data_IF_126895115000
#
_entry.id   IF_126895115000
#
_cell.length_a   1.000
_cell.length_b   1.000
_cell.length_c   1.000
_cell.angle_alpha   90.00
_cell.angle_beta   90.00
_cell.angle_gamma   90.00
#
_symmetry.space_group_name_H-M   'P 1'
#
loop_
_entity.id
_entity.type
_entity.pdbx_description
1 polymer ?
#
# COMPACT_ATOMS: atom_id res chain seq x y z
N UNK A 1 -25.66 59.16 -43.45
CA UNK A 1 -24.10 58.62 -43.04
C UNK A 1 -24.14 57.34 -41.81
N UNK A 2 -23.95 56.23 -42.20
CA UNK A 2 -24.71 55.32 -41.56
C UNK A 2 -23.64 54.95 -40.61
N UNK A 3 -24.34 55.06 -39.16
CA UNK A 3 -23.64 54.46 -38.01
C UNK A 3 -23.81 53.22 -38.14
N UNK A 4 -22.56 52.34 -37.60
CA UNK A 4 -22.41 50.82 -37.68
C UNK A 4 -22.14 50.59 -36.01
N UNK A 5 -23.22 50.17 -35.28
CA UNK A 5 -23.37 49.57 -34.40
C UNK A 5 -23.74 48.44 -33.77
N UNK A 6 -22.30 47.82 -34.42
CA UNK A 6 -21.83 46.19 -34.22
C UNK A 6 -22.07 45.81 -32.62
N UNK A 7 -22.55 45.68 -32.05
CA UNK A 7 -23.28 45.00 -30.93
C UNK A 7 -22.62 43.65 -30.98
N UNK A 8 -21.60 43.66 -30.57
CA UNK A 8 -21.00 41.69 -30.43
C UNK A 8 -21.09 41.79 -28.70
N UNK A 9 -22.37 40.87 -28.69
CA UNK A 9 -22.45 40.51 -27.30
C UNK A 9 -21.58 38.66 -26.81
N UNK A 10 -20.54 38.01 -26.67
CA UNK A 10 -20.48 37.51 -26.34
C UNK A 10 -21.22 36.71 -25.61
N UNK A 11 -21.91 36.13 -25.69
CA UNK A 11 -22.76 35.41 -24.63
C UNK A 11 -21.75 33.98 -24.66
N UNK A 12 -21.39 34.19 -23.76
CA UNK A 12 -20.78 33.14 -22.37
C UNK A 12 -21.14 32.27 -22.17
N UNK A 13 -21.94 31.41 -22.66
CA UNK A 13 -22.95 30.68 -22.82
C UNK A 13 -21.72 29.57 -20.97
N UNK A 14 -21.16 30.38 -19.69
CA UNK A 14 -21.28 29.59 -18.88
C UNK A 14 -22.45 28.47 -18.27
N UNK A 15 -22.26 27.42 -19.28
CA UNK A 15 -23.06 26.03 -18.87
C UNK A 15 -22.52 25.64 -17.58
N UNK A 16 -22.83 26.01 -16.72
CA UNK A 16 -22.67 25.43 -15.22
C UNK A 16 -23.82 24.70 -15.30
N UNK A 17 -23.62 23.63 -15.97
CA UNK A 17 -24.19 22.15 -16.00
C UNK A 17 -24.34 21.91 -14.43
N UNK A 18 -25.15 22.51 -13.52
CA UNK A 18 -25.49 22.04 -12.01
C UNK A 18 -26.03 20.26 -12.15
N UNK A 19 -24.34 19.63 -12.43
CA UNK A 19 -24.63 18.75 -12.11
C UNK A 19 -25.00 17.95 -10.51
N UNK A 20 -26.21 18.39 -10.33
CA UNK A 20 -26.56 17.52 -9.14
C UNK A 20 -26.70 16.18 -9.26
N UNK A 21 -25.98 15.56 -9.92
CA UNK A 21 -26.45 13.97 -10.45
C UNK A 21 -25.63 13.45 -9.41
N UNK A 22 -26.55 12.35 -9.05
CA UNK A 22 -25.89 10.90 -8.46
C UNK A 22 -24.60 10.96 -8.14
N UNK A 23 -23.96 10.44 -7.21
CA UNK A 23 -22.18 10.17 -7.85
C UNK A 23 -22.13 8.63 -8.48
N UNK A 24 -21.50 8.37 -9.38
CA UNK A 24 -21.44 7.47 -10.11
C UNK A 24 -21.00 6.51 -9.18
N UNK A 25 -21.42 4.92 -9.21
CA UNK A 25 -21.55 3.70 -8.50
C UNK A 25 -19.72 3.95 -8.29
N UNK A 26 -18.73 3.84 -9.48
CA UNK A 26 -17.42 3.71 -8.69
C UNK A 26 -17.09 5.01 -7.77
N UNK A 27 -17.77 6.20 -7.65
CA UNK A 27 -17.43 7.60 -6.66
C UNK A 27 -17.93 6.69 -5.81
N UNK A 28 -19.28 6.31 -5.53
CA UNK A 28 -19.88 5.71 -4.31
C UNK A 28 -18.64 4.33 -3.92
N UNK A 29 -18.22 3.77 -4.44
CA UNK A 29 -17.51 2.87 -4.24
C UNK A 29 -16.14 2.94 -3.11
N UNK A 30 -15.87 4.34 -4.11
CA UNK A 30 -14.25 4.34 -3.62
C UNK A 30 -14.58 5.13 -2.11
N UNK A 31 -15.35 6.22 -1.63
CA UNK A 31 -16.22 6.75 -1.06
C UNK A 31 -15.82 5.71 0.27
N UNK A 32 -17.03 4.56 0.39
CA UNK A 32 -17.14 3.61 1.22
C UNK A 32 -16.28 3.00 1.06
N UNK A 33 -14.59 2.81 0.37
CA UNK A 33 -13.30 2.64 0.79
C UNK A 33 -12.40 3.33 1.55
N UNK A 34 -12.72 4.70 1.50
CA UNK A 34 -12.16 5.70 2.53
C UNK A 34 -12.37 5.56 3.79
N UNK A 35 -14.08 5.15 4.08
CA UNK A 35 -14.69 5.37 5.47
C UNK A 35 -14.07 3.79 5.82
N UNK A 36 -13.94 3.14 5.25
CA UNK A 36 -13.84 1.05 6.02
C UNK A 36 -12.62 1.74 6.11
N UNK A 37 -11.56 2.17 5.42
CA UNK A 37 -9.81 2.47 5.48
C UNK A 37 -9.84 3.40 6.60
N UNK A 38 -10.51 4.28 7.15
CA UNK A 38 -9.95 5.27 9.02
C UNK A 38 -9.07 5.49 8.85
N UNK A 39 -8.42 5.83 9.90
CA UNK A 39 -7.09 5.98 9.96
C UNK A 39 -6.23 5.17 9.98
N UNK A 40 -6.33 3.38 9.65
CA UNK A 40 -5.66 2.69 9.95
C UNK A 40 -4.62 2.91 8.23
N UNK A 41 -3.05 2.99 8.35
CA UNK A 41 -2.28 3.19 7.19
C UNK A 41 -2.76 2.03 6.54
N UNK A 42 -2.48 0.89 6.41
CA UNK A 42 -2.79 -0.63 5.85
C UNK A 42 -4.02 -0.54 5.39
N UNK A 43 -4.88 -0.25 5.67
CA UNK A 43 -6.30 -0.02 5.19
C UNK A 43 -6.10 1.12 3.89
N UNK A 44 -5.73 2.23 4.06
CA UNK A 44 -5.35 3.09 3.61
C UNK A 44 -4.94 2.87 2.52
N UNK A 45 -3.87 2.01 2.54
CA UNK A 45 -3.13 1.89 1.52
C UNK A 45 -3.54 1.07 0.18
N UNK A 46 -4.53 -0.45 0.86
CA UNK A 46 -5.42 -1.07 0.31
C UNK A 46 -5.98 -0.33 -0.57
N UNK A 47 -7.23 0.73 0.27
CA UNK A 47 -7.99 1.47 -0.70
C UNK A 47 -7.85 2.39 -1.64
N UNK A 48 -6.57 2.70 -1.51
CA UNK A 48 -6.06 3.17 -2.95
C UNK A 48 -5.51 2.67 -3.64
N UNK A 49 -4.83 1.20 -3.38
CA UNK A 49 -4.76 0.40 -4.81
C UNK A 49 -5.98 -0.39 -5.05
N UNK A 50 -7.25 -0.28 -4.25
CA UNK A 50 -8.25 -0.93 -4.95
C UNK A 50 -9.11 0.37 -5.94
N UNK A 51 -9.20 1.74 -5.74
CA UNK A 51 -9.35 2.83 -6.89
C UNK A 51 -8.83 2.91 -7.65
N UNK A 52 -7.53 2.30 -7.80
CA UNK A 52 -6.76 2.33 -8.77
C UNK A 52 -7.32 1.67 -9.82
N UNK A 53 -7.75 0.22 -9.50
CA UNK A 53 -7.88 -1.06 -9.54
C UNK A 53 -9.44 -0.96 -10.36
N UNK A 54 -9.96 -0.30 -9.90
CA UNK A 54 -11.66 -0.34 -10.00
C UNK A 54 -11.72 0.77 -11.26
N UNK A 55 -10.61 1.78 -10.97
CA UNK A 55 -10.76 2.95 -12.42
C UNK A 55 -10.32 1.87 -13.66
N UNK A 56 -9.55 0.70 -13.77
CA UNK A 56 -9.50 0.17 -14.75
C UNK A 56 -10.33 -0.65 -15.55
N UNK A 57 -11.76 -0.85 -14.85
CA UNK A 57 -12.59 -1.63 -15.25
C UNK A 57 -12.56 -3.18 -15.42
N UNK A 58 -11.12 -3.64 -15.01
CA UNK A 58 -11.37 -5.24 -15.03
C UNK A 58 -12.17 -5.94 -15.04
N UNK A 59 -12.40 -7.39 -15.94
CA UNK A 59 -13.27 -8.22 -15.36
C UNK A 59 -13.13 -8.82 -14.05
N UNK A 60 -14.68 -9.30 -13.52
CA UNK A 60 -14.76 -9.87 -12.56
C UNK A 60 -14.39 -8.86 -10.70
N UNK A 61 -14.13 -7.21 -11.74
CA UNK A 61 -14.34 -6.13 -10.70
C UNK A 61 -15.72 -6.40 -9.53
N UNK A 62 -15.43 -6.53 -8.12
CA UNK A 62 -16.47 -6.75 -7.26
C UNK A 62 -17.64 -5.52 -7.38
N UNK A 63 -18.62 -5.46 -6.89
CA UNK A 63 -19.73 -4.20 -6.78
C UNK A 63 -19.33 -3.50 -6.19
N UNK A 64 -19.71 -1.70 -6.84
CA UNK A 64 -19.21 -0.70 -5.66
C UNK A 64 -20.03 -1.20 -4.45
N UNK A 65 -21.18 -1.33 -3.69
CA UNK A 65 -21.29 -1.82 -2.51
C UNK A 65 -20.47 -2.99 -1.84
N UNK A 66 -19.84 -3.60 -2.38
CA UNK A 66 -19.18 -5.03 -1.50
C UNK A 66 -17.25 -4.70 -1.78
N UNK A 67 -17.23 -3.52 -2.19
CA UNK A 67 -15.68 -3.25 -2.23
C UNK A 67 -15.28 -3.16 -0.57
N UNK A 68 -15.79 -2.34 0.10
CA UNK A 68 -14.86 -2.53 1.40
C UNK A 68 -15.00 -4.08 1.98
N UNK A 69 -16.27 -4.81 1.97
CA UNK A 69 -16.21 -6.65 2.32
C UNK A 69 -14.81 -6.91 1.62
N UNK A 70 -14.45 -7.08 0.98
CA UNK A 70 -13.40 -7.16 -0.40
C UNK A 70 -12.25 -6.90 0.06
N UNK A 71 -12.21 -5.53 0.46
CA UNK A 71 -10.97 -4.82 1.17
C UNK A 71 -10.53 -5.59 2.30
N UNK A 72 -11.70 -5.55 3.12
CA UNK A 72 -11.54 -6.14 4.74
C UNK A 72 -11.09 -7.55 4.16
N UNK A 73 -11.44 -8.96 3.35
CA UNK A 73 -10.78 -9.72 2.94
C UNK A 73 -9.40 -10.08 2.78
N UNK A 74 -9.10 -8.67 1.93
CA UNK A 74 -7.65 -8.54 1.68
C UNK A 74 -7.04 -8.05 2.55
N UNK A 75 -7.00 -7.58 3.42
CA UNK A 75 -6.64 -6.60 4.73
C UNK A 75 -6.07 -7.80 5.79
N UNK A 76 -7.62 -8.56 6.01
CA UNK A 76 -6.80 -9.87 6.80
C UNK A 76 -5.53 -10.42 6.09
N UNK A 77 -6.01 -11.33 4.88
CA UNK A 77 -4.97 -12.12 4.05
C UNK A 77 -3.95 -11.59 4.24
N UNK A 78 -3.45 -10.16 3.73
CA UNK A 78 -2.13 -9.46 4.01
C UNK A 78 -1.74 -9.41 5.50
N UNK A 79 -1.95 -9.39 6.19
CA UNK A 79 -1.91 -9.40 8.12
C UNK A 79 -1.73 -10.59 8.58
N UNK A 80 -2.71 -11.66 8.18
CA UNK A 80 -2.26 -12.82 8.26
C UNK A 80 -0.40 -13.62 7.92
N UNK A 81 -0.25 -12.89 6.70
CA UNK A 81 1.10 -13.30 6.48
C UNK A 81 2.35 -12.75 7.41
N UNK A 82 1.94 -11.98 8.41
CA UNK A 82 3.42 -10.92 9.08
C UNK A 82 4.02 -9.95 8.08
N UNK A 83 3.49 -10.05 6.80
CA UNK A 83 4.08 -9.42 5.84
C UNK A 83 4.77 -7.96 6.11
N UNK A 84 3.42 -7.44 6.17
CA UNK A 84 3.28 -6.10 6.59
C UNK A 84 2.82 -5.79 7.97
N UNK A 85 4.20 -5.07 8.09
CA UNK A 85 3.65 -5.03 9.44
C UNK A 85 4.20 -3.08 10.33
N UNK A 86 4.92 -3.00 9.13
CA UNK A 86 5.49 -1.31 9.39
C UNK A 86 5.11 -0.22 8.57
N UNK A 87 4.22 0.94 9.61
CA UNK A 87 3.99 1.75 8.41
C UNK A 87 5.03 3.11 8.07
N UNK A 88 6.41 2.42 8.51
CA UNK A 88 7.32 3.58 7.75
C UNK A 88 7.85 2.78 6.17
N UNK A 89 8.18 1.49 6.39
CA UNK A 89 8.61 0.77 5.17
C UNK A 89 7.51 0.05 4.20
N UNK A 90 6.55 -0.30 5.07
CA UNK A 90 5.71 -1.45 3.94
C UNK A 90 4.43 -0.86 3.29
N UNK A 91 3.82 1.08 3.41
CA UNK A 91 3.26 1.53 2.14
C UNK A 91 3.73 1.69 1.05
N UNK A 92 5.01 1.44 0.81
CA UNK A 92 5.81 1.48 -0.62
C UNK A 92 5.65 0.33 -1.44
N UNK A 93 5.88 -0.79 -0.86
CA UNK A 93 5.90 -2.16 -1.04
C UNK A 93 4.54 -2.45 -1.14
N UNK A 94 3.11 -1.54 -0.51
CA UNK A 94 1.76 -2.20 -0.80
C UNK A 94 1.60 -1.46 -2.18
N UNK A 95 2.31 -0.37 -2.11
CA UNK A 95 1.87 0.65 -3.54
C UNK A 95 2.34 -0.38 -5.25
N UNK A 96 3.42 -0.31 -4.77
CA UNK A 96 4.42 -1.31 -5.93
C UNK A 96 3.86 -2.42 -6.17
N UNK A 97 3.21 -3.55 -5.14
CA UNK A 97 2.77 -4.54 -5.37
C UNK A 97 0.66 -4.27 -6.02
N UNK A 98 0.38 -3.35 -6.19
CA UNK A 98 -0.77 -2.86 -6.82
C UNK A 98 0.07 -2.24 -8.29
N UNK A 99 0.92 -1.59 -8.37
CA UNK A 99 1.33 -1.27 -9.67
C UNK A 99 1.63 -2.44 -10.38
N UNK A 100 1.95 -3.75 -10.01
CA UNK A 100 2.07 -4.60 -10.77
C UNK A 100 0.75 -5.25 -10.97
N UNK A 101 0.29 -5.15 -10.51
CA UNK A 101 -1.14 -5.69 -10.33
C UNK A 101 -2.39 -5.17 -11.49
N UNK A 102 -1.88 -4.04 -11.64
CA UNK A 102 -2.82 -3.29 -12.53
C UNK A 102 -2.42 -3.78 -14.41
N UNK A 103 -1.62 -4.67 -14.30
CA UNK A 103 -1.39 -5.10 -15.49
C UNK A 103 -2.08 -6.60 -15.75
N UNK A 104 -3.03 -7.49 -14.82
CA UNK A 104 -3.31 -8.44 -14.59
C UNK A 104 -5.00 -8.20 -15.91
N UNK A 105 -5.23 -9.17 -15.97
CA UNK A 105 -6.33 -9.07 -17.04
C UNK A 105 -7.55 -9.28 -16.41
N UNK A 106 -8.08 -9.63 -15.18
CA UNK A 106 -9.30 -9.55 -14.47
C UNK A 106 -9.13 -9.48 -13.08
N UNK A 107 -9.55 -9.46 -12.19
CA UNK A 107 -9.83 -8.59 -10.78
C UNK A 107 -8.39 -9.87 -10.26
N UNK A 108 -7.38 -9.51 -9.54
CA UNK A 108 -6.49 -10.03 -8.90
C UNK A 108 -7.14 -10.55 -7.49
N UNK A 109 -6.23 -11.71 -7.16
CA UNK A 109 -6.59 -11.91 -5.96
C UNK A 109 -5.69 -11.74 -5.01
N UNK A 110 -5.54 -11.97 -3.12
CA UNK A 110 -4.84 -11.53 -2.51
C UNK A 110 -3.61 -12.27 -2.34
N UNK A 111 -3.74 -13.25 -2.93
CA UNK A 111 -2.46 -14.47 -2.81
C UNK A 111 -1.59 -14.09 -4.43
N UNK A 112 -2.26 -13.44 -5.16
CA UNK A 112 -1.06 -12.51 -6.32
C UNK A 112 -0.61 -11.15 -5.64
N UNK A 113 -0.89 -10.35 -4.88
CA UNK A 113 -0.57 -9.44 -4.16
C UNK A 113 0.84 -9.78 -3.25
N UNK A 114 0.63 -10.88 -2.63
CA UNK A 114 1.98 -11.45 -1.76
C UNK A 114 2.83 -11.97 -2.60
N UNK A 115 2.62 -12.46 -4.00
CA UNK A 115 3.66 -12.81 -4.32
C UNK A 115 4.43 -11.55 -5.60
N UNK A 116 3.81 -10.63 -5.14
CA UNK A 116 4.15 -9.49 -6.35
C UNK A 116 4.82 -8.52 -4.97
N UNK A 117 4.43 -8.69 -3.59
CA UNK A 117 5.59 -7.87 -3.21
C UNK A 117 6.67 -7.96 -3.09
N UNK A 118 7.41 -6.60 -2.95
CA UNK A 118 8.96 -6.46 -2.98
C UNK A 118 9.52 -6.52 -2.04
N UNK A 119 10.48 -7.66 -1.78
CA UNK A 119 11.61 -7.93 -0.62
C UNK A 119 11.23 -6.61 0.56
N UNK A 120 11.08 -6.54 1.63
CA UNK A 120 11.26 -5.41 2.97
C UNK A 120 12.85 -5.38 2.37
N UNK A 121 12.68 -4.02 2.40
CA UNK A 121 14.36 -2.68 2.70
C UNK A 121 14.34 -2.62 4.01
N UNK A 122 14.99 -3.76 4.76
CA UNK A 122 15.80 -3.63 6.01
C UNK A 122 16.75 -2.84 5.72
N UNK A 123 16.93 -1.63 6.54
CA UNK A 123 18.15 -0.74 6.81
C UNK A 123 19.24 -1.57 7.24
N UNK A 124 20.38 -1.06 6.70
CA UNK A 124 21.78 -2.00 6.85
C UNK A 124 22.74 -1.88 7.78
N UNK A 125 21.95 -0.99 8.86
CA UNK A 125 22.03 -0.80 10.12
C UNK A 125 21.88 -1.81 10.77
N UNK A 126 20.52 -2.29 10.41
CA UNK A 126 19.70 -3.47 11.09
C UNK A 126 20.31 -4.94 10.91
N UNK A 127 20.97 -5.13 9.84
CA UNK A 127 21.75 -6.10 9.08
C UNK A 127 23.12 -6.15 9.93
N UNK A 128 23.49 -5.36 10.44
CA UNK A 128 24.81 -5.40 11.09
C UNK A 128 24.95 -5.88 12.25
N UNK A 129 25.28 -7.38 12.34
CA UNK A 129 25.19 -8.01 13.79
C UNK A 129 25.92 -7.12 14.62
N UNK A 130 26.21 -6.54 15.79
CA UNK A 130 27.67 -6.25 16.43
C UNK A 130 28.23 -6.91 16.59
N UNK A 131 29.80 -6.28 16.12
CA UNK A 131 30.66 -7.13 15.56
C UNK A 131 31.06 -7.96 16.98
N UNK A 132 31.59 -9.23 16.81
CA UNK A 132 31.27 -9.85 18.17
C UNK A 132 32.77 -9.46 18.81
N UNK A 133 32.11 -9.43 19.95
CA UNK A 133 33.07 -8.49 21.15
C UNK A 133 33.95 -9.33 21.03
N UNK A 134 35.67 -8.71 20.36
CA UNK A 134 36.84 -10.19 20.31
C UNK A 134 37.56 -9.68 21.40
N UNK A 135 37.43 -8.71 22.93
CA UNK A 135 37.80 -8.68 23.97
C UNK A 135 36.60 -9.99 24.83
N UNK A 136 35.57 -10.14 24.97
CA UNK A 136 34.74 -11.34 25.96
C UNK A 136 35.33 -12.39 25.30
N UNK A 137 35.15 -12.59 23.99
CA UNK A 137 35.51 -13.83 23.20
C UNK A 137 37.23 -14.51 23.89
N UNK A 138 38.09 -13.29 23.84
CA UNK A 138 39.29 -13.24 24.12
C UNK A 138 39.47 -13.86 26.05
N UNK A 139 38.64 -13.18 26.79
CA UNK A 139 38.58 -13.45 28.13
C UNK A 139 37.99 -14.92 28.13
N UNK A 140 37.08 -15.16 27.68
CA UNK A 140 36.30 -16.56 27.58
C UNK A 140 37.26 -17.94 27.74
N UNK A 141 38.28 -17.37 26.66
CA UNK A 141 39.06 -18.29 26.36
C UNK A 141 40.27 -18.43 27.28
N UNK A 142 40.47 -17.58 27.58
CA UNK A 142 41.58 -17.48 28.80
C UNK A 142 41.10 -18.22 29.93
N UNK A 143 40.25 -18.28 30.34
CA UNK A 143 39.21 -18.56 31.29
C UNK A 143 39.02 -20.26 31.23
N UNK A 144 38.75 -20.38 30.33
CA UNK A 144 38.78 -22.06 29.85
C UNK A 144 39.94 -22.81 30.14
N UNK A 145 40.84 -22.18 29.79
CA UNK A 145 42.61 -22.53 29.69
C UNK A 145 42.96 -22.61 31.00
N UNK A 146 42.78 -22.15 31.42
CA UNK A 146 42.84 -21.37 33.15
C UNK A 146 42.10 -23.00 33.73
N UNK A 147 41.09 -23.12 33.44
CA UNK A 147 40.07 -24.01 34.25
C UNK A 147 40.76 -25.62 34.00
N UNK A 148 41.25 -25.82 32.24
CA UNK A 148 41.76 -26.80 31.99
C UNK A 148 43.03 -27.22 32.67
N UNK A 149 43.83 -26.19 32.72
CA UNK A 149 45.22 -26.67 33.68
C UNK A 149 45.04 -26.48 35.03
N UNK A 150 43.82 -26.22 36.04
CA UNK A 150 43.54 -26.94 37.28
C UNK A 150 43.43 -28.18 37.43
N UNK A 151 42.50 -28.68 36.31
CA UNK A 151 42.18 -30.44 36.24
C UNK A 151 43.57 -31.10 36.01
N UNK A 152 44.83 -30.71 35.85
CA UNK A 152 45.45 -31.63 34.99
C UNK A 152 47.14 -31.69 36.12
N UNK A 153 46.58 -31.41 37.40
CA UNK A 153 47.28 -31.65 38.33
C UNK A 153 47.11 -32.84 39.64
#
# INVERSE_FOLDING_TARGET
MAGFGVALSPALSTGRGGEGGAPSKLRQGVAALCEWAGEDWAKREIASGFALLAALNLPNRPAAQDMPLVAEIWYRKLMETKEIVSPEYDPIRIQTGFKVLQAAETWPQPAEMLRNLPPRLVPRAMLEKPAPDRAKGRQKMAEVKEALNKKGK
#
